data_IF_605170588643
#
_entry.id   IF_605170588643
#
_cell.length_a   1.000
_cell.length_b   1.000
_cell.length_c   1.000
_cell.angle_alpha   90.00
_cell.angle_beta   90.00
_cell.angle_gamma   90.00
#
_symmetry.space_group_name_H-M   'P 1'
#
loop_
_entity.id
_entity.type
_entity.pdbx_description
1 polymer ?
#
# COMPACT_ATOMS: atom_id res chain seq x y z
N UNK A 1 -4.62 1.41 18.09
CA UNK A 1 -3.66 1.31 18.03
C UNK A 1 -3.64 2.38 16.58
N UNK A 2 -2.92 3.16 16.34
CA UNK A 2 -2.58 4.25 15.45
C UNK A 2 -1.69 3.50 14.75
N UNK A 3 -2.19 3.56 13.51
CA UNK A 3 -0.88 3.24 12.43
C UNK A 3 -1.14 4.11 10.97
N UNK A 4 -0.38 4.61 10.45
CA UNK A 4 0.17 5.28 9.33
C UNK A 4 0.50 4.43 8.44
N UNK A 5 -0.07 3.89 7.19
CA UNK A 5 0.46 2.79 6.35
C UNK A 5 0.80 3.00 5.41
N UNK A 6 0.76 4.30 4.63
CA UNK A 6 1.67 4.65 3.57
C UNK A 6 2.64 6.23 4.13
N UNK A 7 3.85 5.76 4.65
CA UNK A 7 5.42 6.87 4.35
C UNK A 7 6.27 6.72 3.44
N UNK A 8 6.86 7.38 2.96
CA UNK A 8 7.99 7.30 2.57
C UNK A 8 9.10 8.10 3.15
N UNK A 9 9.71 7.29 3.82
CA UNK A 9 10.58 7.14 4.30
C UNK A 9 12.00 7.07 3.19
N UNK A 10 12.89 8.33 3.29
CA UNK A 10 14.11 8.51 2.30
C UNK A 10 14.35 9.68 1.79
N UNK A 11 13.60 10.51 1.82
CA UNK A 11 13.77 12.17 1.30
C UNK A 11 14.24 13.18 2.22
N UNK A 12 15.41 13.50 2.16
CA UNK A 12 16.34 14.58 2.87
C UNK A 12 15.76 15.16 4.01
N UNK A 13 15.59 15.56 5.26
CA UNK A 13 15.01 16.72 5.99
C UNK A 13 13.77 16.32 6.26
N UNK A 14 13.40 14.85 6.77
CA UNK A 14 12.22 14.29 7.37
C UNK A 14 12.52 14.21 8.82
N UNK A 15 11.59 14.80 9.79
CA UNK A 15 11.94 14.74 11.31
C UNK A 15 11.36 13.30 11.39
N UNK A 16 11.53 11.64 11.39
CA UNK A 16 10.91 10.40 11.87
C UNK A 16 10.62 10.89 13.56
N UNK A 17 10.91 11.80 14.32
CA UNK A 17 10.61 11.65 15.85
C UNK A 17 8.89 12.67 15.64
N UNK A 18 9.13 13.45 14.69
CA UNK A 18 7.06 14.09 14.93
C UNK A 18 6.24 13.41 14.55
N UNK A 19 6.52 12.52 13.78
CA UNK A 19 5.46 10.76 13.13
C UNK A 19 5.40 10.24 14.33
N UNK A 20 6.21 9.84 15.08
CA UNK A 20 6.43 8.50 16.14
C UNK A 20 5.32 9.16 17.97
N UNK A 21 5.69 10.24 17.68
CA UNK A 21 4.36 10.97 18.68
C UNK A 21 2.76 11.04 18.56
N UNK A 22 2.70 10.65 17.09
CA UNK A 22 1.09 10.37 16.42
C UNK A 22 0.96 8.79 16.46
N UNK A 23 1.37 8.41 16.10
CA UNK A 23 1.21 7.11 15.78
C UNK A 23 2.01 6.35 16.25
N UNK A 24 1.47 4.86 16.76
CA UNK A 24 2.39 3.36 17.49
C UNK A 24 3.22 2.73 16.36
N UNK A 25 2.50 2.77 15.11
CA UNK A 25 3.11 2.10 14.01
C UNK A 25 3.45 3.06 12.78
N UNK A 26 4.05 2.66 11.83
CA UNK A 26 4.57 3.30 10.62
C UNK A 26 4.87 2.31 9.78
N UNK A 27 4.33 2.21 8.54
CA UNK A 27 4.22 1.18 7.16
C UNK A 27 5.09 2.10 6.47
N UNK A 28 6.37 1.77 6.23
CA UNK A 28 7.04 1.87 4.82
C UNK A 28 6.68 2.07 3.50
N UNK A 29 6.28 2.42 2.75
CA UNK A 29 6.11 2.11 1.46
C UNK A 29 7.44 2.88 0.69
N UNK A 30 7.50 1.40 -0.04
CA UNK A 30 8.84 1.81 -1.20
C UNK A 30 8.82 2.54 -2.25
N UNK A 31 9.30 3.59 -2.22
CA UNK A 31 9.36 4.52 -4.02
C UNK A 31 10.57 5.10 -4.25
N UNK A 32 10.75 5.06 -5.40
CA UNK A 32 11.74 5.79 -6.13
C UNK A 32 11.28 7.27 -6.91
N UNK A 33 11.87 8.20 -6.20
CA UNK A 33 11.67 9.56 -6.61
C UNK A 33 11.37 10.14 -7.94
N UNK A 34 12.02 8.91 -9.24
CA UNK A 34 11.31 9.15 -10.17
C UNK A 34 10.86 8.03 -10.57
N UNK A 35 10.63 6.74 -10.12
CA UNK A 35 9.97 5.67 -10.19
C UNK A 35 11.54 4.76 -10.77
N UNK A 36 11.13 3.24 -11.20
CA UNK A 36 12.42 3.14 -12.08
C UNK A 36 11.23 1.72 -12.74
N UNK A 37 12.24 1.53 -13.78
CA UNK A 37 11.70 -0.50 -14.51
C UNK A 37 12.31 -1.25 -13.94
N UNK A 38 12.90 -0.87 -12.57
CA UNK A 38 13.10 -2.23 -11.80
C UNK A 38 12.18 -3.23 -10.75
N UNK A 39 12.90 -4.11 -10.56
CA UNK A 39 11.82 -5.10 -9.47
C UNK A 39 11.33 -4.67 -8.69
N UNK A 40 12.22 -3.77 -7.66
CA UNK A 40 11.75 -3.71 -6.17
C UNK A 40 11.51 -1.97 -6.18
N UNK A 41 11.34 -0.92 -6.98
CA UNK A 41 11.66 0.66 -6.35
C UNK A 41 11.72 0.59 -5.28
N UNK A 42 13.23 0.72 -5.23
CA UNK A 42 13.60 1.26 -3.97
C UNK A 42 13.92 0.84 -2.64
N UNK A 43 12.76 -0.57 -2.66
CA UNK A 43 12.98 -1.35 -1.36
C UNK A 43 14.13 -1.67 -0.65
N UNK A 44 15.37 -1.98 -1.07
CA UNK A 44 16.37 -2.37 -0.55
C UNK A 44 17.09 -0.90 -0.35
N UNK A 45 16.95 -0.16 -0.26
CA UNK A 45 17.56 1.23 0.02
C UNK A 45 16.70 2.02 1.16
N UNK A 46 15.50 1.37 1.49
CA UNK A 46 14.82 1.72 2.18
C UNK A 46 15.14 0.65 3.74
N UNK A 47 15.16 -0.48 2.95
CA UNK A 47 15.46 -1.34 4.28
C UNK A 47 16.75 -0.71 5.28
N UNK A 48 17.93 -0.85 4.26
CA UNK A 48 18.94 -0.05 4.63
C UNK A 48 19.22 0.63 5.60
N UNK A 49 17.96 2.21 5.25
CA UNK A 49 17.71 3.09 6.06
C UNK A 49 16.96 2.97 7.20
N UNK A 50 16.09 1.73 7.30
CA UNK A 50 15.47 1.38 8.83
C UNK A 50 16.28 0.15 9.29
N UNK A 51 17.41 -0.02 9.04
CA UNK A 51 18.19 -1.14 10.00
C UNK A 51 18.70 -0.70 11.30
N UNK A 52 18.09 -0.67 12.35
CA UNK A 52 18.03 -0.19 13.98
C UNK A 52 17.08 0.99 14.09
N UNK A 53 15.81 0.70 13.10
CA UNK A 53 14.59 1.42 13.90
C UNK A 53 13.55 0.68 13.50
N UNK A 54 12.56 0.77 14.21
CA UNK A 54 11.21 -0.17 14.49
C UNK A 54 9.96 0.36 13.38
N UNK A 55 10.26 0.54 12.25
CA UNK A 55 9.25 0.94 10.98
C UNK A 55 9.31 -0.71 10.49
N UNK A 56 7.49 -0.70 9.79
CA UNK A 56 7.46 -1.51 9.31
C UNK A 56 7.18 -1.07 7.83
N UNK A 57 7.93 -2.29 7.26
CA UNK A 57 7.94 -1.86 5.72
C UNK A 57 7.08 -2.94 4.97
N UNK A 58 6.52 -1.80 3.61
CA UNK A 58 6.31 -2.93 2.48
C UNK A 58 7.08 -3.30 1.93
N UNK A 59 6.94 -4.58 0.68
CA UNK A 59 7.63 -4.82 -0.38
C UNK A 59 7.30 -4.61 -1.38
N UNK A 60 7.65 -4.61 -2.51
CA UNK A 60 7.22 -4.09 -4.21
C UNK A 60 7.76 -4.79 -4.89
N UNK A 61 6.69 -5.46 -5.77
CA UNK A 61 6.96 -6.24 -7.03
C UNK A 61 7.12 -5.71 -8.38
N UNK A 62 8.08 -5.63 -9.61
CA UNK A 62 7.52 -5.36 -11.02
C UNK A 62 6.71 -6.45 -11.47
N UNK A 63 5.74 -7.00 -12.16
CA UNK A 63 5.46 -7.99 -12.69
C UNK A 63 6.50 -8.47 -13.79
N UNK A 64 6.65 -7.41 -14.90
CA UNK A 64 7.80 -7.78 -15.31
C UNK A 64 9.50 -7.98 -15.10
N UNK A 65 9.46 -8.00 -13.94
CA UNK A 65 10.78 -8.40 -13.41
C UNK A 65 11.42 -9.82 -14.33
N UNK A 66 12.43 -9.99 -14.55
CA UNK A 66 13.26 -11.26 -14.93
C UNK A 66 13.29 -12.34 -14.10
N UNK A 67 13.41 -11.59 -12.33
CA UNK A 67 13.51 -12.55 -11.82
C UNK A 67 12.36 -12.88 -11.11
N UNK A 68 12.17 -14.27 -10.98
CA UNK A 68 11.03 -14.53 -10.63
C UNK A 68 10.30 -14.42 -9.15
N UNK A 69 9.21 -14.09 -9.21
CA UNK A 69 8.51 -13.47 -7.60
C UNK A 69 8.79 -13.85 -6.42
N UNK A 70 8.61 -14.91 -6.42
CA UNK A 70 8.92 -16.65 -5.56
C UNK A 70 10.33 -16.15 -4.91
N UNK A 71 11.00 -15.76 -5.94
CA UNK A 71 12.65 -15.19 -5.03
C UNK A 71 12.53 -14.40 -4.97
N UNK A 72 11.85 -13.03 -5.34
CA UNK A 72 12.23 -12.08 -5.30
C UNK A 72 11.45 -11.35 -4.24
N UNK A 73 10.75 -11.62 -4.07
CA UNK A 73 9.28 -11.39 -2.89
C UNK A 73 9.62 -12.61 -1.40
N UNK A 74 10.47 -13.71 -1.99
CA UNK A 74 11.03 -14.63 -0.72
C UNK A 74 12.00 -13.58 -0.06
N UNK A 75 12.90 -12.96 -0.87
CA UNK A 75 13.71 -12.14 -0.50
C UNK A 75 13.76 -11.21 0.29
N UNK A 76 12.35 -10.44 0.01
CA UNK A 76 11.58 -9.46 0.71
C UNK A 76 11.02 -9.76 1.86
N UNK A 77 10.39 -11.00 2.04
CA UNK A 77 9.83 -11.54 3.39
C UNK A 77 10.53 -11.82 4.45
N UNK A 78 11.88 -12.53 4.13
CA UNK A 78 12.87 -12.36 5.06
C UNK A 78 13.53 -11.72 5.77
N UNK A 79 12.91 -10.60 5.04
CA UNK A 79 13.62 -8.93 5.58
C UNK A 79 12.42 -8.62 6.39
N UNK A 80 10.83 -9.02 6.74
CA UNK A 80 9.82 -8.43 7.61
C UNK A 80 9.30 -7.98 6.84
N UNK A 81 8.91 -8.23 5.33
CA UNK A 81 7.69 -7.28 4.72
C UNK A 81 6.27 -7.47 5.71
N UNK A 82 5.28 -6.54 5.22
CA UNK A 82 4.38 -6.60 6.16
C UNK A 82 3.21 -6.60 4.84
N UNK A 83 3.38 -6.16 3.63
CA UNK A 83 2.52 -6.18 3.05
C UNK A 83 3.26 -6.16 1.44
N UNK A 84 2.48 -6.03 0.27
CA UNK A 84 2.91 -6.05 -0.71
C UNK A 84 2.84 -5.30 -2.12
N UNK A 85 3.35 -4.11 -2.27
CA UNK A 85 2.85 -3.16 -2.85
C UNK A 85 2.62 -2.90 -4.86
N UNK A 86 1.65 -3.38 -5.35
CA UNK A 86 1.47 -3.06 -6.90
C UNK A 86 1.52 -1.73 -7.53
N UNK A 87 2.34 -1.11 -8.03
CA UNK A 87 2.13 -0.13 -8.62
C UNK A 87 2.44 -0.30 -10.65
N UNK A 88 1.02 -0.43 -10.94
CA UNK A 88 1.10 -0.38 -12.33
C UNK A 88 1.32 1.23 -12.80
N UNK A 89 1.38 1.84 -12.10
CA UNK A 89 1.27 3.44 -13.00
C UNK A 89 2.91 3.29 -12.84
N UNK A 90 3.99 2.91 -12.41
CA UNK A 90 5.79 3.05 -12.24
C UNK A 90 5.96 1.83 -13.54
N UNK A 91 4.96 0.90 -13.33
CA UNK A 91 5.69 -0.25 -13.89
C UNK A 91 5.06 -1.03 -15.53
N UNK A 92 4.16 0.14 -15.42
CA UNK A 92 3.26 -0.02 -16.98
C UNK A 92 2.65 -1.58 -17.03
N UNK A 93 2.18 -2.25 -16.00
CA UNK A 93 1.50 -3.42 -16.33
C UNK A 93 -0.27 -3.56 -15.88
N UNK A 94 -1.02 -4.43 -16.40
CA UNK A 94 -2.30 -4.34 -15.87
C UNK A 94 -2.42 -5.52 -14.99
N UNK A 95 -3.32 -5.24 -13.69
CA UNK A 95 -3.83 -5.84 -12.54
C UNK A 95 -3.44 -7.75 -12.65
N UNK A 96 -3.83 -7.73 -13.71
CA UNK A 96 -3.78 -9.61 -14.23
C UNK A 96 -2.66 -9.71 -14.62
N UNK A 97 -1.85 -9.16 -14.48
CA UNK A 97 -0.28 -9.75 -14.89
C UNK A 97 0.00 -10.04 -13.53
N UNK A 98 -0.25 -9.72 -12.32
CA UNK A 98 0.25 -9.91 -11.86
C UNK A 98 0.13 -11.07 -10.63
N UNK A 99 -0.55 -12.15 -11.08
CA UNK A 99 -1.03 -13.44 -10.61
C UNK A 99 -0.03 -14.28 -9.64
N UNK A 100 1.24 -13.61 -10.03
CA UNK A 100 2.60 -14.77 -8.99
C UNK A 100 2.60 -13.52 -7.58
N UNK A 101 2.35 -12.57 -8.10
CA UNK A 101 2.07 -11.55 -6.35
C UNK A 101 0.99 -11.79 -5.28
N UNK A 102 0.12 -12.22 -6.41
CA UNK A 102 -1.54 -12.98 -5.54
C UNK A 102 -0.69 -14.26 -4.67
N UNK A 103 -0.63 -14.87 -5.91
CA UNK A 103 -0.26 -16.47 -4.95
C UNK A 103 0.76 -15.95 -3.41
N UNK A 104 1.73 -15.23 -4.30
CA UNK A 104 2.63 -15.27 -2.83
C UNK A 104 2.05 -14.71 -2.25
N UNK A 105 1.16 -13.64 -1.83
CA UNK A 105 0.72 -12.99 -0.71
C UNK A 105 -0.79 -13.77 -0.27
N UNK A 106 -1.26 -15.12 -1.22
CA UNK A 106 -1.95 -15.37 -0.18
C UNK A 106 -0.93 -16.76 0.55
N UNK A 107 -0.41 -17.38 -0.05
CA UNK A 107 0.82 -18.53 0.40
C UNK A 107 0.89 -17.78 1.98
N UNK A 108 1.50 -16.47 1.88
CA UNK A 108 2.60 -15.87 3.66
C UNK A 108 1.66 -15.16 4.21
N UNK A 109 -0.22 -14.69 4.02
CA UNK A 109 -1.25 -14.00 4.54
C UNK A 109 -1.10 -12.37 4.49
N UNK A 110 -0.18 -11.92 3.60
CA UNK A 110 0.13 -10.70 3.19
C UNK A 110 -0.81 -9.75 2.18
N UNK A 111 -1.29 -8.94 2.95
CA UNK A 111 -2.01 -7.60 1.99
C UNK A 111 -1.25 -7.21 1.02
N UNK A 112 -2.59 -7.02 0.17
CA UNK A 112 -1.72 -6.20 -1.54
C UNK A 112 -2.02 -4.50 -1.62
N UNK A 113 -1.36 -3.87 -1.40
CA UNK A 113 -1.32 -2.80 -1.88
C UNK A 113 -1.49 -2.16 -3.46
N UNK A 114 -2.69 -1.72 -3.90
CA UNK A 114 -2.41 -1.36 -5.08
C UNK A 114 -2.74 0.09 -5.21
N UNK A 115 -1.72 0.50 -6.33
CA UNK A 115 -1.68 2.02 -6.38
C UNK A 115 -2.13 2.49 -7.76
N UNK A 116 -3.45 2.44 -7.28
CA UNK A 116 -4.67 2.97 -8.26
C UNK A 116 -4.61 4.49 -8.83
N UNK A 117 -4.82 4.53 -10.02
CA UNK A 117 -4.83 6.19 -10.84
C UNK A 117 -4.08 6.22 -12.28
N UNK A 118 -4.08 7.73 -12.90
CA UNK A 118 -3.53 8.03 -14.16
C UNK A 118 -3.31 6.89 -15.17
N UNK A 119 -4.50 6.52 -15.19
CA UNK A 119 -5.19 5.50 -16.02
C UNK A 119 -4.52 3.83 -16.31
N UNK A 120 -4.18 3.55 -15.38
CA UNK A 120 -3.70 2.37 -14.67
C UNK A 120 -4.13 1.68 -13.31
N UNK A 121 -4.29 0.52 -13.32
CA UNK A 121 -4.57 -0.04 -11.74
C UNK A 121 -5.95 0.28 -11.52
N UNK A 122 -6.79 0.00 -12.66
CA UNK A 122 -8.75 0.49 -12.53
C UNK A 122 -9.25 -0.88 -11.28
N UNK A 123 -9.73 -0.57 -10.49
CA UNK A 123 -10.07 -1.45 -9.21
C UNK A 123 -11.10 -2.38 -9.62
N UNK A 124 -11.94 -2.07 -10.47
CA UNK A 124 -12.75 -3.34 -11.21
C UNK A 124 -11.84 -4.73 -11.46
N UNK A 125 -10.89 -4.57 -12.14
CA UNK A 125 -9.76 -5.81 -12.79
C UNK A 125 -9.65 -6.25 -11.75
N UNK A 126 -9.80 -6.11 -10.20
CA UNK A 126 -9.96 -6.60 -8.33
C UNK A 126 -10.79 -7.87 -8.50
N UNK A 127 -12.09 -7.47 -8.86
CA UNK A 127 -13.25 -8.32 -8.30
C UNK A 127 -13.25 -9.64 -9.34
N UNK A 128 -11.85 -9.87 -10.02
CA UNK A 128 -12.11 -11.16 -10.00
C UNK A 128 -10.46 -11.75 -9.53
N UNK A 129 -9.90 -11.09 -9.14
CA UNK A 129 -8.24 -11.18 -8.24
C UNK A 129 -8.83 -12.20 -6.76
N UNK A 130 -9.98 -11.29 -6.29
CA UNK A 130 -10.88 -11.52 -4.82
C UNK A 130 -11.50 -12.67 -4.80
N UNK A 131 -12.26 -13.53 -5.79
CA UNK A 131 -12.87 -14.37 -6.11
C UNK A 131 -11.65 -15.62 -6.29
N UNK A 132 -10.53 -15.39 -7.00
CA UNK A 132 -9.69 -16.68 -7.45
C UNK A 132 -8.46 -16.75 -6.05
N UNK A 133 -8.23 -15.68 -5.03
CA UNK A 133 -7.42 -15.16 -4.30
C UNK A 133 -8.25 -14.88 -2.78
N UNK A 134 -7.99 -15.13 -1.74
CA UNK A 134 -8.31 -15.26 -0.15
C UNK A 134 -7.08 -13.57 0.21
N UNK A 135 -7.44 -12.98 -0.45
CA UNK A 135 -6.05 -12.07 -0.06
C UNK A 135 -6.64 -10.62 0.66
N UNK A 136 -6.10 -10.03 1.24
CA UNK A 136 -6.88 -8.84 1.79
C UNK A 136 -6.45 -7.56 0.77
N UNK A 137 -6.74 -6.65 0.06
CA UNK A 137 -6.49 -5.45 -1.20
C UNK A 137 -6.40 -4.31 0.03
N UNK A 138 -5.80 -3.32 -0.87
CA UNK A 138 -5.87 -2.23 -0.40
C UNK A 138 -5.68 -1.41 -1.41
N UNK A 139 -7.05 -0.52 -1.92
CA UNK A 139 -6.63 0.63 -2.75
C UNK A 139 -6.30 1.44 -2.30
N UNK A 140 -5.10 1.52 -2.62
CA UNK A 140 -4.35 3.28 -2.63
C UNK A 140 -4.75 4.30 -3.05
N UNK A 141 -5.01 5.64 -2.17
CA UNK A 141 -5.94 6.42 -2.61
C UNK A 141 -7.06 6.65 -3.09
N UNK A 142 -8.01 5.33 -2.65
CA UNK A 142 -9.36 5.09 -3.30
C UNK A 142 -9.60 5.19 -4.85
N UNK A 143 -8.47 4.82 -5.42
CA UNK A 143 -8.65 5.48 -7.07
C UNK A 143 -8.41 6.55 -7.27
N UNK A 144 -8.37 7.70 -6.81
CA UNK A 144 -8.17 9.00 -6.98
C UNK A 144 -7.33 9.28 -7.90
N UNK A 145 -7.17 10.22 -8.52
CA UNK A 145 -8.83 11.18 -9.56
C UNK A 145 -9.41 9.82 -9.98
N UNK A 146 -8.89 9.37 -10.58
CA UNK A 146 -9.58 8.93 -12.04
C UNK A 146 -10.71 7.41 -12.05
N UNK A 147 -10.52 6.66 -10.94
CA UNK A 147 -10.95 5.61 -10.51
C UNK A 147 -12.14 5.82 -9.26
N UNK A 148 -12.49 6.90 -9.13
CA UNK A 148 -12.86 6.86 -7.78
C UNK A 148 -14.60 5.72 -7.34
N UNK A 149 -15.37 6.23 -8.65
CA UNK A 149 -16.85 5.52 -8.97
C UNK A 149 -16.38 3.96 -8.63
N UNK A 150 -15.29 3.42 -9.52
CA UNK A 150 -14.64 2.14 -9.59
C UNK A 150 -14.58 1.27 -8.46
N UNK A 151 -12.99 2.42 -7.70
CA UNK A 151 -13.29 2.49 -5.85
C UNK A 151 -14.62 1.44 -5.25
N UNK A 152 -15.42 3.03 -5.24
CA UNK A 152 -16.94 2.83 -4.47
C UNK A 152 -17.41 1.49 -4.92
N UNK A 153 -17.50 0.62 -6.22
CA UNK A 153 -18.05 -0.36 -6.36
C UNK A 153 -17.50 -1.34 -5.89
N UNK A 154 -16.20 -1.22 -5.89
CA UNK A 154 -15.16 -2.80 -5.31
C UNK A 154 -14.89 -2.47 -3.88
N UNK A 155 -14.89 -1.67 -3.29
CA UNK A 155 -14.70 -1.60 -2.09
C UNK A 155 -16.20 -2.41 -0.84
N UNK A 156 -17.16 -2.32 -1.51
CA UNK A 156 -17.86 -3.64 -0.94
C UNK A 156 -17.74 -5.16 -0.76
N UNK A 157 -16.80 -5.27 -1.70
CA UNK A 157 -15.65 -6.72 -1.59
C UNK A 157 -15.44 -6.67 0.13
N UNK A 158 -15.70 -8.05 0.77
CA UNK A 158 -15.55 -8.14 2.06
C UNK A 158 -13.68 -7.95 2.59
N UNK A 159 -12.72 -8.30 1.37
CA UNK A 159 -11.68 -8.03 1.70
C UNK A 159 -10.77 -7.02 0.91
N UNK A 160 -11.09 -5.74 0.31
CA UNK A 160 -10.77 -4.72 0.07
C UNK A 160 -11.50 -4.01 0.76
N UNK A 161 -9.91 -3.00 1.07
CA UNK A 161 -10.09 -1.24 2.28
C UNK A 161 -9.77 -0.51 1.01
N UNK A 162 -9.68 0.62 2.10
CA UNK A 162 -9.24 1.69 1.52
C UNK A 162 -8.58 2.89 2.03
N UNK A 163 -7.25 2.75 1.42
CA UNK A 163 -6.20 3.84 1.78
C UNK A 163 -6.49 5.80 1.54
N UNK A 164 -6.69 6.65 2.08
CA UNK A 164 -7.48 7.45 2.49
C UNK A 164 -6.05 8.83 1.89
N UNK A 165 -5.12 8.56 1.70
CA UNK A 165 -3.92 9.26 1.91
C UNK A 165 -4.38 10.24 0.29
N UNK A 166 -3.86 12.28 0.12
CA UNK A 166 -3.84 12.73 -0.81
C UNK A 166 -5.72 12.52 -0.91
N UNK A 167 -6.94 11.87 -0.53
CA UNK A 167 -8.16 11.70 -1.57
C UNK A 167 -9.18 13.41 -0.42
N UNK A 168 -9.68 14.06 -1.28
CA UNK A 168 -10.89 14.88 -0.71
C UNK A 168 -11.44 14.79 0.35
N UNK A 169 -11.51 15.19 1.78
CA UNK A 169 -12.68 14.64 2.59
C UNK A 169 -14.14 14.57 2.41
N UNK A 170 -14.48 15.19 1.35
CA UNK A 170 -15.86 15.34 0.97
C UNK A 170 -16.21 13.89 0.27
N UNK A 171 -15.06 13.38 -0.75
CA UNK A 171 -15.34 12.29 -1.64
C UNK A 171 -14.79 11.04 -0.22
N UNK A 172 -14.03 10.90 0.74
CA UNK A 172 -13.97 10.33 1.54
C UNK A 172 -15.29 9.58 2.89
N UNK A 173 -15.42 10.72 2.72
CA UNK A 173 -17.15 10.18 3.81
C UNK A 173 -17.98 9.91 2.82
N UNK A 174 -17.77 9.21 1.58
CA UNK A 174 -19.41 8.50 0.59
C UNK A 174 -18.59 7.02 0.60
N UNK A 175 -17.45 6.81 1.59
CA UNK A 175 -17.05 5.20 1.56
C UNK A 175 -17.10 4.49 2.68
N UNK A 176 -17.82 3.83 3.10
CA UNK A 176 -17.55 2.72 4.48
C UNK A 176 -16.79 2.65 5.07
N UNK A 177 -16.92 3.33 6.34
CA UNK A 177 -15.86 4.04 7.00
C UNK A 177 -14.92 2.29 7.87
N UNK A 178 -15.15 1.79 8.26
CA UNK A 178 -15.14 0.32 8.68
C UNK A 178 -14.16 -0.20 7.43
N UNK A 179 -14.02 -0.01 6.70
CA UNK A 179 -13.05 -0.11 5.53
C UNK A 179 -11.73 0.69 5.15
N UNK A 180 -12.40 1.79 5.76
CA UNK A 180 -10.74 3.27 5.61
C UNK A 180 -9.94 2.78 6.17
N UNK A 181 -8.90 3.20 5.64
CA UNK A 181 -7.50 3.56 6.93
C UNK A 181 -6.84 4.58 6.51
N UNK A 182 -6.08 4.94 7.36
CA UNK A 182 -5.18 5.96 7.02
C UNK A 182 -4.05 5.97 6.59
N UNK A 183 -3.21 6.80 5.98
CA UNK A 183 -2.23 6.75 5.21
C UNK A 183 -2.22 8.27 5.43
N UNK A 184 -0.48 9.13 5.12
CA UNK A 184 -0.30 10.22 5.35
C UNK A 184 0.46 10.85 4.01
N UNK A 185 0.91 9.61 3.41
CA UNK A 185 2.02 10.38 1.98
C UNK A 185 2.78 11.19 2.32
N UNK A 186 3.43 10.86 3.34
CA UNK A 186 4.32 11.78 3.90
C UNK A 186 5.67 11.58 3.19
N UNK A 187 6.42 12.37 2.90
CA UNK A 187 6.56 13.79 3.28
C UNK A 187 6.05 14.53 1.62
N UNK A 188 5.37 13.90 0.99
CA UNK A 188 4.87 14.44 -0.03
C UNK A 188 3.54 15.29 -0.14
N UNK A 189 3.01 15.25 1.16
CA UNK A 189 1.90 15.86 1.77
C UNK A 189 1.91 16.46 2.99
N UNK A 190 1.48 17.81 3.63
CA UNK A 190 1.82 17.91 4.90
C UNK A 190 0.80 16.72 6.30
N UNK A 191 1.76 16.34 7.09
CA UNK A 191 1.65 15.66 7.91
C UNK A 191 -0.15 16.04 8.41
N UNK A 192 -1.36 15.22 7.84
CA UNK A 192 -2.58 15.63 8.30
C UNK A 192 -3.51 14.03 9.01
N UNK A 193 -3.68 14.71 10.41
CA UNK A 193 -4.29 13.49 11.19
C UNK A 193 -5.89 13.47 11.19
N UNK A 194 -6.13 12.02 10.86
CA UNK A 194 -7.85 11.79 10.83
C UNK A 194 -8.06 12.09 12.10
N UNK A 195 -8.44 12.55 12.81
CA UNK A 195 -9.30 12.37 13.90
C UNK A 195 -10.17 11.15 14.30
N UNK A 196 -10.93 10.56 13.29
CA UNK A 196 -11.73 9.75 13.62
C UNK A 196 -11.33 8.37 13.90
N UNK A 197 -11.86 7.84 14.92
CA UNK A 197 -11.12 6.96 15.57
C UNK A 197 -10.83 5.68 15.38
N UNK A 198 -12.17 5.38 14.74
CA UNK A 198 -12.49 4.13 13.45
C UNK A 198 -11.45 3.74 12.45
N UNK A 199 -11.53 4.83 11.84
CA UNK A 199 -10.37 5.14 10.75
C UNK A 199 -8.53 4.71 11.32
N UNK A 200 -8.42 5.40 12.14
CA UNK A 200 -7.10 4.57 12.59
C UNK A 200 -7.12 3.84 13.38
N UNK A 201 -8.13 2.96 13.30
CA UNK A 201 -7.99 1.55 14.29
C UNK A 201 -8.07 0.74 13.19
N UNK A 202 -8.45 0.81 11.72
CA UNK A 202 -8.87 -0.05 10.96
C UNK A 202 -7.34 -0.95 10.73
N UNK A 203 -6.49 -0.10 10.12
CA UNK A 203 -5.01 -0.83 10.14
C UNK A 203 -4.90 -2.15 10.52
N UNK A 204 -5.24 -2.60 11.68
CA UNK A 204 -4.88 -3.65 12.40
C UNK A 204 -5.93 -4.91 12.08
N UNK A 205 -6.58 -4.44 11.24
CA UNK A 205 -7.81 -5.53 10.13
C UNK A 205 -6.95 -6.36 9.23
N UNK A 206 -5.73 -5.60 8.84
CA UNK A 206 -5.29 -6.14 7.37
C UNK A 206 -3.96 -6.43 7.53
N UNK A 207 -3.07 -5.61 8.53
CA UNK A 207 -1.62 -5.19 8.94
C UNK A 207 -1.46 -6.51 10.33
N UNK A 208 -1.08 -7.48 10.25
CA UNK A 208 -0.76 -8.70 10.42
C UNK A 208 0.63 -8.23 11.84
N UNK A 209 0.46 -7.71 12.80
CA UNK A 209 1.42 -7.14 13.57
C UNK A 209 1.39 -7.98 15.12
#
# INVERSE_FOLDING_TARGET
MKIDVHQHLGIRDVKAKEIRELFDYVVLNPAYKYGCMCCVDGFYQQYLWNKGKDYLQLGIYNPKCRVPAEVELGRQYDKGIVGIVLNPINHDFELKEAWKVYQFAEDHSLPVFVCTGRGKGNPLELKNVVKEYKIRIVLMRLGYPQYINQAKEVIKESNIYGEISSVPIDLVKDFPKDKLIFGSCYPYIPLSIIKDKEILDNARKIINI
#
